data_IF_889697201840
#
_entry.id   IF_889697201840
#
_cell.length_a   1.000
_cell.length_b   1.000
_cell.length_c   1.000
_cell.angle_alpha   90.00
_cell.angle_beta   90.00
_cell.angle_gamma   90.00
#
_symmetry.space_group_name_H-M   'P 1'
#
loop_
_entity.id
_entity.type
_entity.pdbx_description
1 polymer ?
#
# COMPACT_ATOMS: atom_id res chain seq x y z
N UNK A 1 3.49 -0.46 14.72
CA UNK A 1 3.47 1.37 14.88
C UNK A 1 3.33 2.05 16.22
N UNK A 2 4.35 2.75 16.54
CA UNK A 2 3.98 3.88 17.90
C UNK A 2 2.90 4.49 17.82
N UNK A 3 2.10 4.56 19.10
CA UNK A 3 1.63 5.68 19.00
C UNK A 3 1.12 7.26 18.22
N UNK A 4 2.58 7.37 18.10
CA UNK A 4 2.87 8.63 17.54
C UNK A 4 2.46 8.58 15.78
N UNK A 5 3.16 7.45 15.34
CA UNK A 5 3.23 6.95 14.01
C UNK A 5 1.89 7.34 13.37
N UNK A 6 1.17 6.54 14.24
CA UNK A 6 -0.53 6.26 14.03
C UNK A 6 -0.97 7.26 13.56
N UNK A 7 -1.05 8.10 14.42
CA UNK A 7 -1.51 10.07 15.09
C UNK A 7 -1.23 10.66 13.73
N UNK A 8 0.13 10.54 13.20
CA UNK A 8 0.76 11.25 12.10
C UNK A 8 0.09 11.17 10.86
N UNK A 9 0.11 9.93 10.62
CA UNK A 9 -0.77 9.16 9.20
C UNK A 9 -2.35 9.41 9.24
N UNK A 10 -2.93 9.53 10.79
CA UNK A 10 -4.52 9.48 10.54
C UNK A 10 -5.00 11.16 10.46
N UNK A 11 -4.10 12.07 11.07
CA UNK A 11 -3.52 13.71 10.98
C UNK A 11 -3.56 13.65 9.86
N UNK A 12 -2.70 13.76 8.87
CA UNK A 12 -2.14 14.03 7.64
C UNK A 12 -2.84 13.37 6.26
N UNK A 13 -3.47 11.93 6.82
CA UNK A 13 -4.58 11.72 5.91
C UNK A 13 -5.97 12.40 5.68
N UNK A 14 -5.85 13.18 6.69
CA UNK A 14 -7.65 13.82 7.06
C UNK A 14 -7.79 15.32 6.12
N UNK A 15 -6.43 15.55 6.06
CA UNK A 15 -6.01 16.47 5.07
C UNK A 15 -5.97 16.42 3.67
N UNK A 16 -5.85 15.26 3.26
CA UNK A 16 -5.91 14.61 1.89
C UNK A 16 -7.19 13.99 1.42
N UNK A 17 -8.02 14.10 2.55
CA UNK A 17 -9.20 13.32 1.90
C UNK A 17 -10.50 14.11 1.14
N UNK A 18 -10.02 15.40 1.63
CA UNK A 18 -11.03 16.38 0.83
C UNK A 18 -10.34 16.19 -1.08
N UNK A 19 -9.49 16.23 -1.12
CA UNK A 19 -8.80 15.69 -2.63
C UNK A 19 -7.77 14.48 -2.86
N UNK A 20 -8.74 13.52 -2.34
CA UNK A 20 -8.35 12.36 -2.23
C UNK A 20 -8.43 11.86 -3.77
N UNK A 21 -9.46 11.97 -4.56
CA UNK A 21 -9.59 11.49 -6.32
C UNK A 21 -8.31 12.45 -6.77
N UNK A 22 -8.16 13.68 -6.94
CA UNK A 22 -6.61 13.99 -6.97
C UNK A 22 -5.81 13.39 -6.98
N UNK A 23 -5.48 13.04 -5.42
CA UNK A 23 -4.31 11.94 -5.04
C UNK A 23 -4.42 10.83 -6.33
N UNK A 24 -5.38 10.35 -5.46
CA UNK A 24 -5.14 8.87 -6.55
C UNK A 24 -4.93 8.85 -8.11
N UNK A 25 -5.47 9.42 -8.03
CA UNK A 25 -4.74 9.86 -9.87
C UNK A 25 -3.33 10.66 -10.14
N UNK A 26 -2.82 11.51 -9.89
CA UNK A 26 -1.33 11.67 -9.54
C UNK A 26 -0.88 10.87 -9.05
N UNK A 27 -1.16 9.34 -7.92
CA UNK A 27 -0.60 8.50 -7.69
C UNK A 27 -0.11 7.78 -9.18
N UNK A 28 -1.21 6.98 -9.99
CA UNK A 28 -1.46 6.41 -11.07
C UNK A 28 -0.56 7.04 -12.06
N UNK A 29 -0.97 8.75 -12.01
CA UNK A 29 0.06 9.14 -12.98
C UNK A 29 1.61 8.82 -12.99
N UNK A 30 2.15 8.94 -11.59
CA UNK A 30 3.52 8.86 -11.51
C UNK A 30 3.74 7.01 -11.52
N UNK A 31 3.18 6.36 -10.72
CA UNK A 31 3.04 5.12 -11.36
C UNK A 31 3.53 4.43 -12.67
N UNK A 32 2.25 5.20 -13.88
CA UNK A 32 2.38 4.87 -14.98
C UNK A 32 3.66 5.38 -16.16
N UNK A 33 4.11 6.24 -15.24
CA UNK A 33 5.33 7.08 -15.70
C UNK A 33 6.44 6.23 -15.24
N UNK A 34 6.80 5.74 -14.36
CA UNK A 34 7.21 4.84 -13.50
C UNK A 34 7.66 3.53 -14.14
N UNK A 35 6.46 3.09 -13.91
CA UNK A 35 6.30 1.25 -14.26
C UNK A 35 5.29 1.11 -15.71
N UNK A 36 5.77 1.87 -16.97
CA UNK A 36 4.40 1.85 -18.17
C UNK A 36 3.57 0.57 -18.27
N UNK A 37 4.84 -0.56 -17.92
CA UNK A 37 4.05 -2.02 -18.08
C UNK A 37 2.99 -2.30 -17.03
N UNK A 38 3.20 -2.01 -16.42
CA UNK A 38 1.50 -1.54 -15.01
C UNK A 38 0.44 -1.51 -15.44
N UNK A 39 0.77 -0.54 -16.40
CA UNK A 39 -0.77 0.26 -17.09
C UNK A 39 -1.40 -1.36 -17.66
N UNK A 40 -0.97 -2.14 -17.95
CA UNK A 40 -2.18 -3.25 -18.85
C UNK A 40 -2.60 -4.01 -17.61
N UNK A 41 -2.30 -3.86 -16.15
CA UNK A 41 -3.02 -4.70 -15.24
C UNK A 41 -3.94 -4.13 -15.44
N UNK A 42 -4.53 -2.94 -14.90
CA UNK A 42 -5.65 -2.06 -14.93
C UNK A 42 -6.63 -2.05 -16.35
N UNK A 43 -7.98 -2.78 -15.79
CA UNK A 43 -8.58 -3.03 -16.76
C UNK A 43 -10.22 -1.92 -17.01
N UNK A 44 -10.08 -1.41 -15.37
CA UNK A 44 -11.02 -0.02 -15.19
C UNK A 44 -10.71 1.17 -15.41
N UNK A 45 -11.62 2.16 -15.80
CA UNK A 45 -11.21 3.86 -15.78
C UNK A 45 -9.99 4.01 -14.72
N UNK A 46 -9.06 4.90 -14.64
CA UNK A 46 -7.90 4.97 -13.95
C UNK A 46 -8.50 5.88 -12.60
N UNK A 47 -9.64 6.53 -12.53
CA UNK A 47 -10.19 7.59 -11.61
C UNK A 47 -11.56 6.72 -10.83
N UNK A 48 -11.50 5.55 -11.32
CA UNK A 48 -12.82 4.69 -10.93
C UNK A 48 -11.59 3.60 -9.80
N UNK A 49 -10.33 3.12 -10.58
CA UNK A 49 -9.48 3.13 -9.76
C UNK A 49 -8.54 3.64 -8.36
N UNK A 50 -8.74 4.94 -8.56
CA UNK A 50 -7.84 5.61 -7.80
C UNK A 50 -8.96 6.14 -6.79
N UNK A 51 -10.26 6.33 -6.75
CA UNK A 51 -11.55 5.86 -5.73
C UNK A 51 -11.20 4.94 -4.93
N UNK A 52 -11.16 3.29 -5.75
CA UNK A 52 -11.17 2.19 -4.75
C UNK A 52 -10.08 2.36 -4.06
N UNK A 53 -8.73 2.50 -4.68
CA UNK A 53 -7.39 2.89 -3.91
C UNK A 53 -8.07 3.78 -2.57
N UNK A 54 -8.08 4.90 -3.07
CA UNK A 54 -8.57 6.07 -1.48
C UNK A 54 -9.37 5.53 -0.75
N UNK A 55 -10.31 4.66 -1.12
CA UNK A 55 -11.44 4.16 -0.03
C UNK A 55 -10.55 3.37 0.62
N UNK A 56 -9.84 2.44 -0.08
CA UNK A 56 -9.25 0.93 0.79
C UNK A 56 -8.42 1.47 1.89
N UNK A 57 -7.67 3.13 1.26
CA UNK A 57 -6.75 3.39 2.52
C UNK A 57 -7.37 4.09 3.82
N UNK A 58 -8.70 4.51 2.88
CA UNK A 58 -9.44 5.30 4.30
C UNK A 58 -10.06 4.48 4.95
N UNK A 59 -9.77 3.26 4.98
CA UNK A 59 -10.68 2.60 5.53
C UNK A 59 -9.33 0.89 6.51
N UNK A 60 -8.73 1.39 5.87
CA UNK A 60 -7.58 0.89 6.60
C UNK A 60 -6.87 2.03 7.99
N UNK A 61 -7.31 3.28 7.39
CA UNK A 61 -5.89 4.32 8.38
C UNK A 61 -7.04 4.73 9.38
N UNK A 62 -8.31 3.91 9.65
CA UNK A 62 -9.42 4.26 10.44
C UNK A 62 -9.66 3.23 11.20
N UNK A 63 -8.35 2.43 11.29
CA UNK A 63 -8.16 1.25 11.89
C UNK A 63 -7.04 0.85 12.35
N UNK A 64 -6.22 1.56 12.26
CA UNK A 64 -4.00 1.65 12.62
C UNK A 64 -4.18 1.70 13.74
N UNK A 65 -5.37 1.85 15.12
CA UNK A 65 -4.84 1.41 16.20
C UNK A 65 -5.58 -0.11 16.31
N UNK A 66 -6.43 -0.90 15.41
CA UNK A 66 -6.67 -2.70 15.41
C UNK A 66 -6.42 -3.01 14.03
N UNK A 67 -5.02 -2.79 13.88
CA UNK A 67 -4.27 -3.61 12.32
C UNK A 67 -4.64 -4.45 12.36
N UNK A 68 -4.88 -5.52 13.09
CA UNK A 68 -5.17 -7.26 13.27
C UNK A 68 -6.45 -7.42 12.69
N UNK A 69 -7.01 -6.66 12.94
CA UNK A 69 -8.70 -6.28 12.73
C UNK A 69 -8.58 -6.37 10.77
N UNK A 70 -8.03 -5.41 10.08
CA UNK A 70 -8.21 -5.57 9.09
C UNK A 70 -6.76 -6.38 7.94
N UNK A 71 -6.16 -6.70 8.88
CA UNK A 71 -4.73 -8.29 8.08
C UNK A 71 -5.67 -8.88 7.41
N UNK A 72 -6.77 -9.55 7.49
CA UNK A 72 -7.82 -10.52 6.94
C UNK A 72 -8.26 -9.71 5.61
N UNK A 73 -8.24 -8.69 5.32
CA UNK A 73 -8.89 -8.03 4.30
C UNK A 73 -7.83 -7.56 3.25
N UNK A 74 -6.29 -7.31 3.93
CA UNK A 74 -5.34 -7.39 3.37
C UNK A 74 -5.13 -7.84 2.89
N UNK A 75 -5.16 -9.60 3.20
CA UNK A 75 -4.58 -10.86 2.83
C UNK A 75 -5.33 -11.38 1.29
N UNK A 76 -7.34 -10.77 1.94
CA UNK A 76 -7.82 -11.50 0.89
C UNK A 76 -7.30 -10.49 -0.55
N UNK A 77 -6.76 -9.24 -0.51
CA UNK A 77 -6.64 -8.33 -1.26
C UNK A 77 -5.22 -8.82 -2.09
N UNK A 78 -4.70 -9.08 -1.24
CA UNK A 78 -3.11 -10.00 -1.32
C UNK A 78 -3.62 -11.15 -2.70
N UNK A 79 -4.63 -12.11 -2.28
CA UNK A 79 -4.86 -12.98 -3.13
C UNK A 79 -5.30 -12.65 -4.24
N UNK A 80 -6.24 -11.75 -4.37
CA UNK A 80 -6.57 -10.98 -5.59
C UNK A 80 -5.73 -10.32 -6.47
N UNK A 81 -4.66 -9.99 -5.72
CA UNK A 81 -3.18 -9.17 -6.47
C UNK A 81 -2.74 -10.58 -6.86
N UNK A 82 -2.75 -11.69 -6.39
CA UNK A 82 -2.29 -13.08 -7.40
C UNK A 82 -2.49 -13.43 -8.52
N UNK A 83 -4.28 -13.29 -8.81
CA UNK A 83 -5.61 -13.60 -9.49
C UNK A 83 -5.09 -12.33 -10.35
N UNK A 84 -4.48 -11.06 -10.67
CA UNK A 84 -4.60 -10.21 -11.71
C UNK A 84 -2.85 -10.03 -11.96
N UNK A 85 -2.24 -11.04 -11.41
CA UNK A 85 -0.89 -11.45 -12.16
C UNK A 85 0.21 -10.26 -11.82
N UNK A 86 0.03 -9.70 -10.52
CA UNK A 86 1.15 -8.49 -9.81
C UNK A 86 2.26 -9.06 -9.84
N UNK A 87 3.18 -8.48 -10.30
CA UNK A 87 4.47 -9.39 -9.16
C UNK A 87 5.00 -8.35 -7.99
N UNK A 88 5.96 -9.28 -7.39
CA UNK A 88 6.66 -8.72 -5.86
C UNK A 88 6.94 -7.88 -6.67
N UNK A 89 7.73 -7.28 -7.59
CA UNK A 89 8.83 -5.79 -7.39
C UNK A 89 7.81 -5.19 -8.05
N UNK A 90 6.99 -4.96 -8.67
CA UNK A 90 6.05 -3.83 -8.43
C UNK A 90 5.41 -3.40 -7.31
N UNK A 91 5.99 -3.77 -6.15
CA UNK A 91 5.28 -3.26 -4.95
C UNK A 91 6.10 -1.54 -4.51
N UNK A 92 7.44 -2.19 -4.89
CA UNK A 92 8.28 -0.98 -4.67
C UNK A 92 8.11 0.26 -5.13
N UNK A 93 7.95 -0.20 -6.26
CA UNK A 93 7.41 1.10 -7.53
C UNK A 93 6.32 1.89 -6.72
N UNK A 94 5.29 0.78 -6.88
CA UNK A 94 3.90 1.42 -6.22
C UNK A 94 4.31 2.28 -4.71
N UNK A 95 5.05 1.66 -3.92
CA UNK A 95 5.49 2.54 -2.71
C UNK A 95 6.12 3.57 -2.81
N UNK A 96 7.19 3.74 -3.66
CA UNK A 96 8.01 5.19 -4.22
C UNK A 96 7.14 5.84 -4.70
N UNK A 97 6.30 5.66 -5.34
CA UNK A 97 5.30 6.41 -6.18
C UNK A 97 3.86 7.05 -4.92
N UNK A 98 3.55 6.29 -4.43
CA UNK A 98 2.74 6.81 -3.31
C UNK A 98 3.72 7.93 -2.30
N UNK A 99 4.36 7.25 -1.83
CA UNK A 99 5.79 8.28 -0.90
C UNK A 99 5.57 9.48 -1.68
N UNK A 100 6.24 9.69 -3.29
CA UNK A 100 6.43 10.97 -3.74
C UNK A 100 5.24 11.40 -4.20
N UNK A 101 4.11 10.83 -4.11
CA UNK A 101 2.49 11.80 -4.35
C UNK A 101 1.83 12.11 -3.34
N UNK A 102 2.28 11.66 -1.55
CA UNK A 102 1.95 12.22 -0.49
C UNK A 102 2.76 13.46 -0.18
N UNK A 103 4.14 13.21 -0.72
CA UNK A 103 4.87 14.21 -0.26
C UNK A 103 4.92 15.33 -0.73
N UNK A 104 4.20 15.14 -2.38
CA UNK A 104 3.76 16.50 -2.96
C UNK A 104 2.51 17.01 -2.51
N UNK A 105 1.81 16.07 -1.86
CA UNK A 105 -0.01 16.85 -1.84
C UNK A 105 0.53 17.61 -0.09
N UNK A 106 0.82 16.43 0.54
CA UNK A 106 1.20 17.30 1.81
C UNK A 106 1.90 18.53 2.33
N UNK A 107 3.15 18.74 1.12
CA UNK A 107 4.14 19.40 1.36
C UNK A 107 4.79 19.97 3.18
N UNK A 108 4.18 20.93 3.46
CA UNK A 108 4.94 21.47 4.11
C UNK A 108 4.74 20.70 5.84
N UNK A 109 3.73 20.08 5.78
CA UNK A 109 3.18 18.54 6.40
C UNK A 109 4.46 17.51 5.94
N UNK A 110 4.69 17.17 4.84
CA UNK A 110 5.56 16.31 4.96
C UNK A 110 7.22 16.26 5.51
N UNK A 111 6.91 16.40 7.13
CA UNK A 111 7.90 16.03 7.70
C UNK A 111 9.18 14.90 7.84
N UNK A 112 10.06 14.66 8.16
CA UNK A 112 10.60 13.74 8.32
C UNK A 112 9.62 12.47 9.20
N UNK A 113 9.35 12.67 10.25
CA UNK A 113 8.20 11.90 11.25
C UNK A 113 7.46 11.87 10.39
N UNK A 114 6.81 12.71 9.62
CA UNK A 114 5.65 12.21 8.66
C UNK A 114 5.66 10.77 7.96
N UNK A 115 6.74 11.13 7.06
CA UNK A 115 7.53 9.92 5.97
C UNK A 115 7.99 8.93 6.59
N UNK A 116 8.73 8.61 7.91
CA UNK A 116 9.03 7.73 8.56
C UNK A 116 7.48 6.47 8.84
N UNK A 117 6.56 7.25 9.70
CA UNK A 117 5.56 6.97 9.76
C UNK A 117 4.39 6.21 8.54
N UNK A 118 4.39 6.61 7.19
CA UNK A 118 3.67 6.58 6.19
C UNK A 118 4.33 5.29 5.50
N UNK A 119 6.06 5.30 5.62
CA UNK A 119 6.62 4.06 5.34
C UNK A 119 6.49 3.13 6.28
N UNK A 120 6.15 3.14 7.39
CA UNK A 120 5.70 2.10 8.53
C UNK A 120 4.47 1.55 7.97
N UNK A 121 3.70 2.32 8.16
CA UNK A 121 2.44 1.96 6.99
C UNK A 121 2.45 1.49 6.20
N UNK A 122 2.63 1.38 5.04
CA UNK A 122 2.82 1.09 3.72
C UNK A 122 3.52 -0.53 3.70
N UNK A 123 5.02 -0.48 4.88
CA UNK A 123 5.64 -1.82 4.64
C UNK A 123 4.52 -2.92 5.56
N UNK A 124 3.68 -2.28 6.40
CA UNK A 124 2.65 -3.08 7.30
C UNK A 124 2.09 -3.80 6.39
N UNK A 125 1.22 -2.79 5.14
CA UNK A 125 0.61 -2.72 4.21
C UNK A 125 0.89 -4.06 3.42
N UNK A 126 1.91 -3.62 2.51
CA UNK A 126 2.44 -4.83 1.73
C UNK A 126 2.63 -5.92 2.34
N UNK A 127 3.65 -6.00 3.63
CA UNK A 127 3.58 -7.31 4.16
C UNK A 127 2.74 -8.17 3.91
N UNK A 128 1.01 -7.67 4.66
CA UNK A 128 0.09 -8.22 4.80
C UNK A 128 -0.15 -8.47 3.18
N UNK A 129 -0.11 -7.89 2.13
CA UNK A 129 -0.77 -8.13 0.70
C UNK A 129 0.60 -9.61 0.51
N UNK A 130 1.44 -9.42 0.04
CA UNK A 130 2.10 -10.34 -0.18
C UNK A 130 2.49 -11.67 0.58
N UNK A 131 2.12 -11.63 1.92
CA UNK A 131 2.06 -13.17 2.39
C UNK A 131 0.57 -12.93 2.12
N UNK A 132 -0.49 -12.58 1.71
CA UNK A 132 -1.85 -12.91 1.25
C UNK A 132 -1.64 -13.30 -0.30
N UNK A 133 -0.69 -12.79 -1.16
CA UNK A 133 -0.67 -13.35 -2.29
C UNK A 133 0.18 -14.87 -2.67
N UNK A 134 0.92 -15.16 -1.32
CA UNK A 134 1.84 -16.44 -1.09
C UNK A 134 3.18 -16.03 -2.10
N UNK A 135 3.51 -14.87 -2.00
CA UNK A 135 5.00 -14.47 -2.32
C UNK A 135 5.54 -13.96 -1.53
N UNK A 136 5.85 -14.35 -0.12
CA UNK A 136 6.26 -14.32 1.32
C UNK A 136 7.42 -14.85 1.29
N UNK A 137 8.72 -14.69 0.45
CA UNK A 137 9.98 -15.49 0.28
C UNK A 137 10.90 -14.39 1.03
N UNK A 138 11.37 -14.09 2.21
CA UNK A 138 12.78 -13.40 2.87
C UNK A 138 12.73 -13.73 4.24
N UNK A 139 13.57 -13.57 5.15
CA UNK A 139 15.00 -14.81 4.59
C UNK A 139 14.41 -16.05 5.37
N UNK A 140 14.90 -17.38 4.67
CA UNK A 140 14.99 -19.08 5.45
C UNK A 140 13.34 -19.54 4.89
N UNK A 141 13.33 -19.93 4.17
CA UNK A 141 12.51 -21.56 3.97
C UNK A 141 13.98 -22.53 4.84
N UNK A 142 14.38 -22.68 6.02
CA UNK A 142 14.75 -24.08 6.40
C UNK A 142 13.77 -24.83 5.48
N UNK A 143 14.41 -25.62 4.48
CA UNK A 143 13.64 -26.81 4.17
C UNK A 143 13.95 -27.61 5.38
N UNK A 144 13.09 -27.91 6.34
CA UNK A 144 12.93 -29.13 7.30
C UNK A 144 12.71 -30.30 6.72
N UNK A 145 13.84 -30.82 6.09
CA UNK A 145 13.43 -32.93 5.13
C UNK A 145 12.79 -32.92 6.22
N UNK A 146 11.32 -33.33 5.77
CA UNK A 146 10.99 -34.79 6.41
C UNK A 146 10.46 -35.87 5.46
N UNK A 147 12.13 -36.28 5.66
CA UNK A 147 12.10 -38.14 5.45
C UNK A 147 10.39 -38.47 5.48
N UNK A 148 9.95 -38.81 4.33
CA UNK A 148 8.53 -39.51 4.24
C UNK A 148 9.86 -41.37 4.63
N UNK A 149 9.68 -41.61 5.99
CA UNK A 149 9.41 -43.19 5.86
C UNK A 149 9.22 -44.09 4.33
#
# INVERSE_FOLDING_TARGET
MTKEAIRLVQQTWVTVIPVSQTLGEAFYRKLFTAEPLVKHLFKTDIKEQACKLTQMFTHIISHLDRLEDVRGDLHRLGQRHNQYKVKPEYYAIVGESLIATLEQQLGEKWTGATKAAWIDFLTIVFEAMMQGQGNYIWPFHLDTGSERN
#
